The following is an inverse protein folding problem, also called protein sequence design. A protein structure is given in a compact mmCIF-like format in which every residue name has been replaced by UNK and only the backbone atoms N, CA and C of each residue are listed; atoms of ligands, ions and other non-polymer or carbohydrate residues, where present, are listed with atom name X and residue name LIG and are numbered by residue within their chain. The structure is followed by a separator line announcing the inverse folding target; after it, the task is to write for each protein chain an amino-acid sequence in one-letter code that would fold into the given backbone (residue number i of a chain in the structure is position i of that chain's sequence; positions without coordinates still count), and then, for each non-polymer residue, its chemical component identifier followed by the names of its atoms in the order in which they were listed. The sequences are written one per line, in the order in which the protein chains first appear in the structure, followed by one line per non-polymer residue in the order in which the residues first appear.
data_IF_429626600682
#
_entry.id   IF_429626600682
#
_cell.length_a   1.000
_cell.length_b   1.000
_cell.length_c   1.000
_cell.angle_alpha   90.00
_cell.angle_beta   90.00
_cell.angle_gamma   90.00
#
_symmetry.space_group_name_H-M   'P 1'
#
loop_
_entity.id
_entity.type
_entity.pdbx_description
1 polymer ?
#
# COMPACT_ATOMS: atom_id res chain seq x y z
N UNK A 1 13.58 24.75 1.70
CA UNK A 1 13.29 23.28 1.15
C UNK A 1 12.51 22.13 2.06
N UNK A 2 11.30 22.18 1.31
CA UNK A 2 10.35 20.49 2.05
C UNK A 2 11.04 19.58 1.56
N UNK A 3 11.79 18.69 2.16
CA UNK A 3 12.18 17.26 2.03
C UNK A 3 10.61 16.62 1.92
N UNK A 4 10.20 16.06 0.96
CA UNK A 4 9.29 14.70 0.76
C UNK A 4 9.57 13.48 0.99
N UNK A 5 8.87 12.64 2.03
CA UNK A 5 9.45 11.76 2.88
C UNK A 5 7.75 10.71 1.71
N UNK A 6 8.52 9.48 1.69
CA UNK A 6 7.23 8.21 1.46
C UNK A 6 7.36 7.34 2.15
N UNK A 7 6.66 6.72 2.77
CA UNK A 7 6.14 5.71 3.69
C UNK A 7 5.48 4.53 2.74
N UNK A 8 5.48 3.84 2.55
CA UNK A 8 5.39 2.75 1.68
C UNK A 8 4.72 1.61 2.62
N UNK A 9 3.36 1.17 2.76
CA UNK A 9 2.99 -0.09 3.54
C UNK A 9 1.87 -0.87 2.43
N UNK A 10 2.30 -2.19 2.55
CA UNK A 10 1.41 -2.80 2.01
C UNK A 10 0.13 -3.53 2.48
N UNK A 11 -0.60 -3.58 2.04
CA UNK A 11 -2.06 -3.04 2.59
C UNK A 11 -3.21 -3.61 1.31
N UNK A 12 -3.35 -5.41 1.36
CA UNK A 12 -4.01 -6.05 1.03
C UNK A 12 -5.46 -6.36 0.80
N UNK A 13 -6.11 -5.47 2.23
CA UNK A 13 -7.52 -5.03 2.33
C UNK A 13 -8.61 -4.09 1.70
N UNK A 14 -7.33 -3.48 0.80
CA UNK A 14 -8.15 -2.21 -0.31
C UNK A 14 -9.16 -3.25 -1.48
N UNK A 15 -8.90 -4.60 -1.46
CA UNK A 15 -9.34 -5.38 -2.20
C UNK A 15 -10.79 -6.04 -1.45
N UNK A 16 -11.03 -5.25 -0.38
CA UNK A 16 -12.18 -5.60 0.39
C UNK A 16 -13.68 -5.21 -0.41
N UNK A 17 -14.15 -6.24 -1.20
CA UNK A 17 -15.35 -6.65 -1.31
C UNK A 17 -16.78 -6.93 0.02
N UNK A 18 -16.86 -6.19 0.48
CA UNK A 18 -17.96 -5.82 1.80
C UNK A 18 -19.56 -5.88 0.66
N UNK A 19 -19.89 -6.26 -0.29
CA UNK A 19 -21.31 -6.47 -1.17
C UNK A 19 -21.90 -7.41 -0.60
N UNK A 20 -21.62 -8.50 -0.39
CA UNK A 20 -22.34 -9.99 0.06
C UNK A 20 -22.86 -10.03 1.92
N UNK A 21 -22.17 -9.10 2.75
CA UNK A 21 -22.12 -9.50 4.28
C UNK A 21 -20.97 -8.63 4.86
N UNK A 22 -21.52 -8.60 5.98
CA UNK A 22 -20.52 -8.28 7.10
C UNK A 22 -18.75 -8.86 7.27
N UNK A 23 -18.99 -9.72 6.52
CA UNK A 23 -17.18 -10.34 6.02
C UNK A 23 -17.13 -9.69 4.49
N UNK A 24 -15.90 -8.79 4.79
CA UNK A 24 -15.30 -9.12 3.47
C UNK A 24 -14.53 -9.71 2.86
N UNK A 25 -14.80 -10.18 1.76
CA UNK A 25 -13.94 -11.05 0.46
C UNK A 25 -13.02 -10.41 0.35
N UNK A 26 -11.83 -11.53 0.10
CA UNK A 26 -10.64 -10.65 -0.50
C UNK A 26 -10.62 -11.40 -1.92
N UNK A 27 -10.96 -11.87 -2.51
CA UNK A 27 -10.77 -12.80 -3.92
C UNK A 27 -10.47 -12.19 -4.88
N UNK A 28 -10.41 -10.75 -4.91
CA UNK A 28 -9.65 -10.14 -5.90
C UNK A 28 -8.52 -10.10 -5.42
N UNK A 29 -7.75 -9.85 -4.64
CA UNK A 29 -6.53 -9.50 -4.13
C UNK A 29 -5.04 -10.83 -4.65
N UNK A 30 -4.19 -9.94 -5.22
CA UNK A 30 -2.87 -11.19 -5.83
C UNK A 30 -2.41 -12.01 -4.64
N UNK A 31 -2.31 -13.34 -5.13
CA UNK A 31 -1.68 -14.37 -4.07
C UNK A 31 -0.29 -13.74 -3.63
N UNK A 32 0.19 -14.15 -2.13
CA UNK A 32 0.58 -13.22 -1.18
C UNK A 32 3.01 -13.71 -2.01
N UNK A 33 3.01 -14.46 -2.46
CA UNK A 33 4.27 -14.78 -3.27
C UNK A 33 4.27 -13.61 -4.27
N UNK A 34 3.50 -13.57 -5.56
CA UNK A 34 3.10 -12.61 -6.38
C UNK A 34 3.33 -11.07 -5.79
N UNK A 35 2.31 -11.08 -4.42
CA UNK A 35 2.01 -10.12 -4.30
C UNK A 35 3.34 -8.94 -3.54
N UNK A 36 4.27 -10.21 -3.12
CA UNK A 36 5.47 -9.59 -1.91
C UNK A 36 6.73 -9.09 -3.56
N UNK A 37 6.28 -9.79 -4.58
CA UNK A 37 7.35 -9.33 -5.93
C UNK A 37 7.10 -8.18 -6.11
N UNK A 38 5.76 -7.61 -6.64
CA UNK A 38 5.48 -6.51 -6.56
C UNK A 38 5.53 -5.36 -5.66
N UNK A 39 5.14 -5.50 -4.57
CA UNK A 39 5.57 -4.70 -3.21
C UNK A 39 6.87 -4.29 -3.87
N UNK A 40 7.91 -5.36 -3.72
CA UNK A 40 9.18 -5.09 -3.53
C UNK A 40 9.93 -4.41 -4.93
N UNK A 41 9.22 -4.52 -6.11
CA UNK A 41 9.15 -3.98 -6.99
C UNK A 41 8.81 -2.41 -7.08
N UNK A 42 7.77 -2.35 -6.67
CA UNK A 42 7.04 -1.03 -6.82
C UNK A 42 8.51 0.01 -5.63
N UNK A 43 8.22 -0.70 -4.58
CA UNK A 43 9.41 0.35 -3.30
C UNK A 43 10.73 0.88 -4.56
N UNK A 44 11.65 -0.71 -5.31
CA UNK A 44 12.55 -0.42 -5.59
C UNK A 44 12.37 0.55 -6.88
N UNK A 45 11.86 1.23 -7.29
CA UNK A 45 11.29 2.16 -8.52
C UNK A 45 11.39 3.36 -7.70
N UNK A 46 10.18 3.47 -6.24
CA UNK A 46 10.35 4.88 -5.83
C UNK A 46 11.80 5.13 -5.18
N UNK A 47 12.30 3.97 -4.92
CA UNK A 47 14.15 4.65 -4.36
C UNK A 47 14.73 5.19 -5.26
N UNK A 48 14.02 4.78 -6.68
CA UNK A 48 14.61 5.31 -8.04
C UNK A 48 14.87 7.32 -7.82
N UNK A 49 13.93 7.44 -7.71
CA UNK A 49 13.18 9.03 -7.60
C UNK A 49 13.93 9.92 -7.16
N UNK A 50 14.70 9.70 -6.18
CA UNK A 50 15.82 10.37 -5.24
C UNK A 50 15.18 11.16 -3.89
N UNK A 51 13.62 10.25 -3.97
CA UNK A 51 13.07 10.50 -2.79
C UNK A 51 13.53 9.78 -1.73
N UNK A 52 13.34 10.12 -0.28
CA UNK A 52 13.52 9.18 0.84
C UNK A 52 12.09 8.17 0.90
N UNK A 53 12.70 6.93 1.04
CA UNK A 53 11.41 6.40 1.01
C UNK A 53 11.57 5.26 2.23
N UNK A 54 10.70 4.70 3.28
CA UNK A 54 10.58 4.17 4.18
C UNK A 54 9.67 3.01 4.03
N UNK A 55 9.83 1.69 4.34
CA UNK A 55 8.75 1.05 4.05
C UNK A 55 8.18 0.28 5.85
N UNK A 56 7.09 -0.31 5.41
CA UNK A 56 6.90 -1.19 6.42
C UNK A 56 7.07 -2.76 6.29
N UNK A 57 6.99 -3.61 7.00
CA UNK A 57 7.57 -5.25 6.70
C UNK A 57 6.63 -5.82 6.38
N UNK A 58 6.08 -6.55 4.68
CA UNK A 58 5.41 -7.39 4.11
C UNK A 58 5.05 -7.99 4.77
N UNK A 59 4.02 -8.59 4.85
CA UNK A 59 2.92 -9.88 5.94
C UNK A 59 2.92 -9.63 7.25
N UNK A 60 3.64 -8.82 7.74
CA UNK A 60 3.79 -8.60 9.65
C UNK A 60 2.32 -7.89 9.91
N UNK A 61 2.00 -8.26 11.10
CA UNK A 61 1.10 -6.93 11.80
C UNK A 61 1.84 -6.06 11.93
N UNK A 62 1.06 -4.25 11.68
CA UNK A 62 1.85 -3.60 11.80
C UNK A 62 0.69 -2.94 12.61
N UNK A 63 1.04 -1.91 12.98
CA UNK A 63 0.70 -0.80 14.03
C UNK A 63 1.37 0.50 12.82
N UNK A 64 0.61 0.99 12.32
CA UNK A 64 0.91 2.42 11.25
C UNK A 64 0.44 3.61 12.15
N UNK A 65 1.40 4.42 12.38
CA UNK A 65 0.96 5.85 12.61
C UNK A 65 1.23 7.11 11.44
N UNK A 66 -0.03 7.63 11.50
CA UNK A 66 -0.34 8.61 10.65
C UNK A 66 -0.91 9.96 11.08
N UNK A 67 0.08 11.05 10.44
CA UNK A 67 -0.47 12.23 10.98
C UNK A 67 -0.82 12.99 10.20
N UNK A 68 -2.21 12.89 9.65
CA UNK A 68 -2.85 13.52 8.47
C UNK A 68 -2.96 14.69 8.60
N UNK A 69 -2.09 15.67 8.26
CA UNK A 69 -2.04 17.28 8.51
C UNK A 69 -2.95 17.56 7.14
N UNK A 70 -4.04 19.03 7.68
CA UNK A 70 -4.89 19.33 6.48
C UNK A 70 -5.78 17.98 5.72
N UNK A 71 -6.69 17.27 6.58
CA UNK A 71 -6.24 15.80 6.41
C UNK A 71 -6.69 15.49 4.47
N UNK A 72 -6.00 15.07 3.74
CA UNK A 72 -5.92 14.84 2.91
C UNK A 72 -5.56 13.25 2.08
N UNK A 73 -6.66 12.97 1.24
CA UNK A 73 -6.71 11.80 1.21
C UNK A 73 -7.41 11.29 0.07
N UNK A 74 -6.04 10.71 -0.96
CA UNK A 74 -6.44 10.38 -2.19
C UNK A 74 -6.39 8.56 -2.47
N UNK A 75 -7.87 8.22 -3.03
CA UNK A 75 -7.52 6.84 -3.52
C UNK A 75 -7.24 6.83 -5.03
N UNK A 76 -5.88 6.24 -5.41
CA UNK A 76 -5.35 5.84 -6.61
C UNK A 76 -5.48 4.57 -7.21
N UNK A 77 -6.18 4.21 -8.14
CA UNK A 77 -6.42 3.00 -8.83
C UNK A 77 -5.89 2.89 -10.47
N UNK A 78 -4.93 1.53 -10.45
CA UNK A 78 -4.55 1.18 -12.45
C UNK A 78 -5.07 -0.04 -12.29
N UNK A 79 -5.79 0.36 -13.36
CA UNK A 79 -6.70 -1.22 -14.10
C UNK A 79 -4.68 -1.98 -14.12
N UNK A 80 -6.04 -3.35 -13.66
CA UNK A 80 -4.96 -4.23 -14.29
C UNK A 80 -4.61 -4.73 -15.72
N UNK A 81 -3.83 -3.88 -16.45
CA UNK A 81 -3.92 -4.35 -17.98
C UNK A 81 -3.39 -5.86 -18.42
#
# INVERSE_FOLDING_TARGET
MYAFELLVVSQFTLYGDCRKGRRPSFAQSTQPQLAQELYARFVSKLQTSGLQVATGQFGAMMQVFIKNDEPVTLLLETEAR
#
